data_IF_786796442527
#
_entry.id   IF_786796442527
#
_cell.length_a   1.000
_cell.length_b   1.000
_cell.length_c   1.000
_cell.angle_alpha   90.00
_cell.angle_beta   90.00
_cell.angle_gamma   90.00
#
_symmetry.space_group_name_H-M   'P 1'
#
loop_
_entity.id
_entity.type
_entity.pdbx_description
1 polymer ?
#
# COMPACT_ATOMS: atom_id res chain seq x y z
N UNK A 1 8.91 3.38 -60.08
CA UNK A 1 8.12 2.21 -60.06
C UNK A 1 8.93 0.71 -59.64
N UNK A 2 10.36 0.79 -60.12
CA UNK A 2 11.19 -0.16 -58.93
C UNK A 2 10.95 0.05 -57.65
N UNK A 3 10.95 1.47 -57.01
CA UNK A 3 11.18 1.86 -55.74
C UNK A 3 9.82 0.71 -54.70
N UNK A 4 9.07 1.03 -55.53
CA UNK A 4 7.37 0.31 -54.84
C UNK A 4 7.34 -1.28 -55.18
N UNK A 5 8.34 -1.66 -56.12
CA UNK A 5 8.47 -3.61 -56.23
C UNK A 5 9.45 -4.00 -54.93
N UNK A 6 10.40 -3.08 -54.81
CA UNK A 6 11.05 -2.81 -53.28
C UNK A 6 10.41 -3.37 -52.04
N UNK A 7 9.71 -2.24 -52.17
CA UNK A 7 9.17 -1.98 -50.74
C UNK A 7 7.86 -3.24 -50.59
N UNK A 8 7.47 -3.44 -51.79
CA UNK A 8 6.47 -4.68 -51.74
C UNK A 8 7.08 -6.07 -51.32
N UNK A 9 8.48 -5.90 -52.05
CA UNK A 9 8.68 -7.97 -51.91
C UNK A 9 9.44 -7.21 -49.97
N UNK A 10 9.98 -6.01 -49.89
CA UNK A 10 10.29 -5.98 -48.12
C UNK A 10 8.84 -6.06 -47.34
N UNK A 11 8.00 -5.92 -47.80
CA UNK A 11 6.90 -5.56 -46.85
C UNK A 11 6.37 -7.06 -46.92
N UNK A 12 6.52 -8.18 -48.01
CA UNK A 12 6.37 -9.30 -47.97
C UNK A 12 7.18 -10.36 -46.87
N UNK A 13 8.20 -9.96 -46.83
CA UNK A 13 8.79 -11.01 -46.22
C UNK A 13 8.52 -10.94 -44.70
N UNK A 14 8.01 -9.56 -44.68
CA UNK A 14 7.91 -9.84 -42.68
C UNK A 14 6.58 -10.56 -42.06
N UNK A 15 6.40 -10.94 -42.89
CA UNK A 15 4.88 -11.70 -42.89
C UNK A 15 4.87 -13.34 -42.44
N UNK A 16 6.12 -13.34 -42.48
CA UNK A 16 6.57 -15.25 -42.36
C UNK A 16 6.69 -15.08 -41.09
N UNK A 17 7.26 -14.33 -40.35
CA UNK A 17 8.24 -14.48 -39.30
C UNK A 17 7.66 -14.84 -38.24
N UNK A 18 6.36 -15.32 -37.87
CA UNK A 18 6.05 -15.70 -36.98
C UNK A 18 5.25 -17.69 -36.59
N UNK A 19 6.30 -18.03 -36.69
CA UNK A 19 5.87 -19.88 -36.22
C UNK A 19 6.76 -20.05 -35.32
N UNK A 20 6.21 -20.14 -34.13
CA UNK A 20 6.88 -21.12 -33.05
C UNK A 20 6.60 -22.23 -33.03
N UNK A 21 8.12 -23.33 -33.37
CA UNK A 21 8.46 -24.45 -33.30
C UNK A 21 8.06 -24.94 -31.65
N UNK A 22 7.37 -25.20 -31.41
CA UNK A 22 7.10 -26.11 -30.08
C UNK A 22 7.11 -27.42 -30.13
N UNK A 23 8.06 -27.78 -30.82
CA UNK A 23 8.50 -29.03 -30.13
C UNK A 23 9.63 -29.42 -29.51
N UNK A 24 9.63 -29.70 -28.36
CA UNK A 24 9.96 -30.57 -27.56
C UNK A 24 9.49 -31.49 -26.55
N UNK A 25 8.64 -32.45 -26.61
CA UNK A 25 8.03 -33.01 -25.75
C UNK A 25 8.67 -34.41 -25.00
N UNK A 26 9.49 -33.83 -24.75
CA UNK A 26 10.86 -34.78 -23.67
C UNK A 26 10.31 -35.47 -22.51
N UNK A 27 9.11 -36.20 -22.58
CA UNK A 27 8.27 -36.63 -21.37
C UNK A 27 9.49 -38.04 -21.63
N UNK A 28 9.97 -37.74 -19.58
CA UNK A 28 10.86 -38.60 -19.08
C UNK A 28 10.08 -39.72 -18.64
N UNK A 29 9.71 -41.08 -19.01
CA UNK A 29 9.42 -42.06 -18.10
C UNK A 29 10.09 -43.04 -17.11
N UNK A 30 8.96 -42.34 -15.85
CA UNK A 30 9.44 -43.48 -14.73
C UNK A 30 9.25 -44.49 -14.51
N UNK A 31 9.71 -45.39 -14.83
CA UNK A 31 9.70 -47.04 -14.70
C UNK A 31 8.98 -47.01 -12.95
N UNK A 32 7.57 -47.68 -12.81
CA UNK A 32 6.77 -48.07 -11.93
C UNK A 32 8.08 -49.37 -11.73
N UNK A 33 8.16 -48.59 -10.36
CA UNK A 33 8.87 -49.98 -8.76
C UNK A 33 7.44 -50.25 -8.48
N UNK A 34 7.55 -51.96 -8.76
CA UNK A 34 6.24 -52.48 -8.21
C UNK A 34 6.39 -53.03 -6.55
N UNK A 35 5.71 -52.21 -5.55
CA UNK A 35 5.84 -52.52 -4.13
C UNK A 35 4.60 -53.28 -3.92
N UNK A 36 5.27 -54.53 -3.00
CA UNK A 36 5.17 -55.97 -2.48
C UNK A 36 3.89 -55.03 -1.15
N UNK A 37 3.45 -54.54 -0.75
CA UNK A 37 2.80 -53.51 -0.45
C UNK A 37 2.47 -51.85 -0.24
N UNK A 38 1.03 -52.16 -0.33
CA UNK A 38 0.45 -50.57 -1.08
C UNK A 38 0.55 -49.75 0.02
N UNK A 39 0.91 -49.63 1.32
CA UNK A 39 1.30 -48.57 2.53
C UNK A 39 3.19 -48.31 2.69
N UNK A 40 4.05 -48.92 2.01
CA UNK A 40 5.25 -48.40 2.01
C UNK A 40 5.67 -47.36 0.85
N UNK A 41 4.65 -46.21 0.83
CA UNK A 41 5.69 -45.42 0.13
C UNK A 41 6.76 -44.57 0.96
N UNK A 42 7.55 -44.43 0.46
CA UNK A 42 8.80 -43.87 1.07
C UNK A 42 8.58 -42.07 0.86
N UNK A 43 7.44 -41.49 1.89
CA UNK A 43 7.61 -40.49 1.68
C UNK A 43 9.45 -39.68 2.16
N UNK A 44 9.58 -39.11 1.11
CA UNK A 44 10.64 -37.90 1.01
C UNK A 44 10.62 -37.12 2.63
N UNK A 45 10.73 -37.71 3.84
CA UNK A 45 11.33 -36.91 5.14
C UNK A 45 12.94 -36.13 4.73
N UNK A 46 12.58 -34.78 4.12
CA UNK A 46 13.47 -34.07 4.27
C UNK A 46 13.82 -33.66 5.74
N UNK A 47 14.54 -34.15 6.39
CA UNK A 47 15.15 -33.80 7.59
C UNK A 47 15.64 -32.24 7.23
N UNK A 48 15.87 -31.51 8.28
CA UNK A 48 16.30 -30.41 8.23
C UNK A 48 17.45 -30.69 9.17
N UNK A 49 19.02 -29.94 7.89
CA UNK A 49 20.05 -30.63 8.22
C UNK A 49 20.36 -29.76 9.80
N UNK A 50 20.74 -30.28 10.64
CA UNK A 50 21.28 -29.38 11.60
C UNK A 50 22.60 -29.02 11.43
N UNK A 51 22.80 -27.76 11.17
CA UNK A 51 23.82 -26.43 10.80
C UNK A 51 24.70 -26.51 12.00
N UNK A 52 25.81 -26.94 11.80
CA UNK A 52 26.86 -27.50 13.26
C UNK A 52 27.49 -26.27 13.93
N UNK A 53 27.71 -26.43 15.05
CA UNK A 53 28.54 -26.08 16.05
C UNK A 53 29.03 -26.83 17.20
N UNK A 54 30.39 -26.82 17.13
CA UNK A 54 31.24 -27.94 18.22
C UNK A 54 31.68 -27.27 19.12
N UNK A 55 31.40 -28.42 20.37
CA UNK A 55 32.58 -28.33 21.58
C UNK A 55 32.95 -29.37 22.06
N UNK A 56 34.52 -29.62 22.06
CA UNK A 56 34.84 -30.90 23.02
C UNK A 56 35.05 -29.87 24.13
N UNK A 57 35.84 -30.93 25.30
CA UNK A 57 35.47 -31.39 26.08
C UNK A 57 35.47 -30.92 27.44
N UNK A 58 35.22 -30.75 28.45
CA UNK A 58 35.62 -30.56 30.22
C UNK A 58 35.30 -31.99 30.62
N UNK A 59 36.94 -32.44 31.35
CA UNK A 59 36.71 -33.53 32.17
C UNK A 59 36.31 -32.85 33.53
N UNK A 60 35.96 -33.36 34.15
CA UNK A 60 35.25 -33.57 35.83
C UNK A 60 34.03 -34.07 36.15
N UNK A 61 33.41 -34.87 37.20
CA UNK A 61 32.57 -35.38 37.73
C UNK A 61 31.60 -35.97 36.95
N UNK A 62 31.40 -37.41 37.34
CA UNK A 62 30.45 -38.26 37.74
C UNK A 62 29.02 -38.01 37.92
N UNK A 63 29.00 -38.49 36.51
CA UNK A 63 26.92 -38.94 36.62
C UNK A 63 25.72 -37.76 36.37
N UNK A 64 25.17 -36.90 35.95
CA UNK A 64 23.94 -36.63 35.59
C UNK A 64 24.07 -36.38 33.87
N UNK A 65 23.10 -37.44 33.12
CA UNK A 65 22.81 -37.34 31.79
C UNK A 65 21.90 -36.56 31.86
N UNK A 66 21.52 -35.61 31.52
CA UNK A 66 20.24 -35.20 31.27
C UNK A 66 19.20 -35.53 29.77
N UNK A 67 18.43 -36.58 29.67
CA UNK A 67 18.05 -36.76 28.27
C UNK A 67 17.28 -35.70 28.13
N UNK A 68 17.48 -35.68 26.38
CA UNK A 68 15.90 -34.66 25.83
C UNK A 68 14.78 -34.91 26.17
N UNK A 69 14.11 -34.11 26.53
CA UNK A 69 12.77 -34.19 26.64
C UNK A 69 12.33 -34.62 25.28
N UNK A 70 11.80 -35.87 25.38
CA UNK A 70 10.97 -36.33 24.22
C UNK A 70 9.59 -35.66 24.20
N UNK A 71 9.72 -35.02 22.39
CA UNK A 71 9.19 -34.05 21.60
C UNK A 71 8.06 -35.29 21.15
N UNK A 72 7.01 -35.58 21.58
CA UNK A 72 5.46 -35.98 21.33
C UNK A 72 5.44 -35.29 20.09
N UNK A 73 5.59 -35.79 18.94
CA UNK A 73 5.08 -34.81 17.74
C UNK A 73 3.26 -35.71 17.88
N UNK A 74 2.82 -34.88 18.00
CA UNK A 74 1.19 -34.50 17.94
C UNK A 74 0.74 -35.63 16.28
N UNK A 75 0.88 -37.32 16.18
CA UNK A 75 0.50 -37.50 15.38
C UNK A 75 -1.16 -37.52 15.03
N UNK A 76 -1.21 -36.26 13.73
CA UNK A 76 -2.49 -35.97 14.02
C UNK A 76 -3.56 -37.81 13.26
N UNK A 77 -4.52 -38.68 13.90
CA UNK A 77 -5.07 -39.60 12.87
C UNK A 77 -5.40 -39.20 11.75
N UNK A 78 -4.76 -40.18 10.80
CA UNK A 78 -4.85 -40.24 9.41
C UNK A 78 -6.71 -40.22 9.06
N UNK A 79 -6.75 -39.79 7.69
CA UNK A 79 -8.21 -40.19 8.16
C UNK A 79 -8.32 -41.53 7.09
N UNK A 80 -9.18 -42.41 7.56
CA UNK A 80 -9.06 -43.98 6.72
C UNK A 80 -9.54 -43.70 5.51
N UNK A 81 -9.26 -44.41 4.32
CA UNK A 81 -9.28 -44.27 2.94
C UNK A 81 -10.82 -44.87 2.60
N UNK A 82 -11.57 -44.09 2.39
CA UNK A 82 -13.46 -44.22 2.03
C UNK A 82 -13.79 -44.56 0.50
N UNK A 83 -14.16 -45.35 0.03
CA UNK A 83 -14.72 -45.55 -1.48
C UNK A 83 -15.69 -44.94 -1.43
N UNK A 84 -16.83 -44.79 0.04
CA UNK A 84 -18.03 -44.11 0.10
C UNK A 84 -17.71 -42.75 0.45
N UNK A 85 -17.65 -41.89 0.01
CA UNK A 85 -17.43 -40.36 1.07
C UNK A 85 -19.25 -40.10 1.64
N UNK A 86 -18.96 -40.40 2.62
CA UNK A 86 -19.99 -40.48 3.97
C UNK A 86 -20.97 -39.27 4.06
N UNK A 87 -20.35 -38.09 3.45
CA UNK A 87 -20.81 -36.45 3.57
C UNK A 87 -21.49 -36.57 2.21
N UNK A 88 -21.97 -37.03 1.27
CA UNK A 88 -22.38 -37.17 -0.10
C UNK A 88 -23.95 -37.11 0.05
N UNK A 89 -24.46 -35.67 0.05
CA UNK A 89 -25.75 -35.87 0.24
C UNK A 89 -26.66 -35.25 -1.05
N UNK A 90 -26.06 -35.98 -2.28
CA UNK A 90 -26.62 -35.91 -3.82
C UNK A 90 -27.91 -36.11 -4.10
N UNK A 91 -28.89 -35.34 -3.57
CA UNK A 91 -30.20 -35.24 -3.37
C UNK A 91 -30.31 -34.14 -5.15
N UNK A 92 -29.51 -33.41 -5.05
CA UNK A 92 -29.58 -31.88 -5.84
C UNK A 92 -28.76 -32.06 -6.80
N UNK A 93 -28.39 -32.26 -8.55
CA UNK A 93 -26.87 -31.98 -8.55
C UNK A 93 -26.69 -30.50 -8.90
N UNK A 94 -27.45 -29.91 -8.55
CA UNK A 94 -27.32 -28.06 -8.62
C UNK A 94 -26.11 -27.97 -7.07
N UNK A 95 -26.41 -28.53 -6.33
CA UNK A 95 -25.48 -28.65 -4.70
C UNK A 95 -23.90 -29.03 -5.00
N UNK A 96 -23.84 -29.17 -6.20
CA UNK A 96 -22.26 -29.49 -6.70
C UNK A 96 -22.01 -28.41 -7.53
N UNK A 97 -22.25 -27.26 -7.83
CA UNK A 97 -22.01 -25.86 -8.18
C UNK A 97 -21.81 -25.16 -7.09
N UNK A 98 -22.59 -25.38 -6.11
CA UNK A 98 -22.96 -24.27 -5.51
C UNK A 98 -21.55 -23.67 -4.55
N UNK A 99 -20.75 -24.72 -4.36
CA UNK A 99 -19.44 -24.02 -3.39
C UNK A 99 -18.77 -23.16 -4.97
N UNK A 100 -18.54 -23.49 -6.10
CA UNK A 100 -17.85 -22.72 -7.55
C UNK A 100 -18.75 -21.77 -7.33
N UNK A 101 -19.84 -21.52 -7.48
CA UNK A 101 -20.94 -20.24 -7.77
C UNK A 101 -20.40 -19.39 -6.21
N UNK A 102 -20.60 -20.14 -5.40
CA UNK A 102 -20.19 -19.00 -4.44
C UNK A 102 -18.47 -18.37 -4.29
N UNK A 103 -17.71 -19.33 -4.81
CA UNK A 103 -16.54 -18.62 -4.57
C UNK A 103 -16.36 -17.80 -5.77
N UNK A 104 -17.15 -17.99 -6.88
CA UNK A 104 -17.08 -16.76 -7.84
C UNK A 104 -17.71 -15.73 -7.71
N UNK A 105 -18.73 -15.72 -7.02
CA UNK A 105 -19.80 -14.95 -6.48
C UNK A 105 -18.89 -13.40 -5.49
N UNK A 106 -18.19 -14.67 -4.62
CA UNK A 106 -17.33 -13.55 -3.74
C UNK A 106 -15.84 -13.02 -4.02
N UNK A 107 -15.38 -13.79 -5.40
CA UNK A 107 -14.15 -13.14 -5.85
C UNK A 107 -15.08 -11.66 -6.98
N UNK A 108 -15.68 -11.65 -7.12
CA UNK A 108 -16.63 -10.69 -8.22
C UNK A 108 -16.72 -9.32 -7.15
N UNK A 109 -17.28 -9.56 -6.16
CA UNK A 109 -17.26 -8.74 -4.96
C UNK A 109 -16.31 -8.28 -4.83
N UNK A 110 -15.12 -8.69 -4.40
CA UNK A 110 -13.69 -8.47 -4.16
C UNK A 110 -13.23 -7.76 -4.88
N UNK A 111 -13.12 -8.08 -6.05
CA UNK A 111 -12.50 -7.44 -7.14
C UNK A 111 -13.13 -6.34 -7.27
N UNK A 112 -14.45 -6.01 -7.26
CA UNK A 112 -14.99 -4.65 -7.18
C UNK A 112 -14.93 -3.76 -6.54
N UNK A 113 -14.67 -4.38 -5.04
CA UNK A 113 -14.08 -3.44 -3.63
C UNK A 113 -12.95 -2.75 -4.39
N UNK A 114 -11.79 -3.64 -4.73
CA UNK A 114 -10.14 -3.36 -4.92
C UNK A 114 -10.42 -2.69 -5.62
N UNK A 115 -11.54 -2.59 -7.11
CA UNK A 115 -10.89 -1.45 -8.01
C UNK A 115 -11.92 -0.11 -7.70
N UNK A 116 -12.73 -0.14 -6.79
CA UNK A 116 -13.48 1.01 -6.54
C UNK A 116 -13.02 1.96 -5.47
N UNK A 117 -11.51 1.72 -5.21
CA UNK A 117 -10.80 2.50 -4.64
C UNK A 117 -11.24 2.82 -2.79
N UNK A 118 -11.19 3.28 -1.90
CA UNK A 118 -12.02 3.40 -0.37
C UNK A 118 -12.96 4.06 -0.47
N UNK A 119 -13.62 2.68 0.31
CA UNK A 119 -15.27 2.78 0.28
C UNK A 119 -15.21 3.98 1.65
N UNK A 120 -14.47 4.41 2.62
CA UNK A 120 -14.95 4.80 3.78
C UNK A 120 -13.62 6.32 3.50
N UNK A 121 -14.58 7.21 4.59
CA UNK A 121 -14.08 8.87 5.10
C UNK A 121 -12.48 8.44 5.21
N UNK A 122 -11.31 9.42 4.65
CA UNK A 122 -9.81 8.97 5.09
C UNK A 122 -9.90 10.62 5.69
N UNK A 123 -9.15 10.36 6.83
CA UNK A 123 -8.49 11.40 7.56
C UNK A 123 -6.99 11.64 7.34
N UNK A 124 -6.63 12.45 6.63
CA UNK A 124 -4.72 12.63 6.27
C UNK A 124 -4.19 13.21 7.26
N UNK A 125 -4.71 13.81 7.87
CA UNK A 125 -3.95 14.32 9.07
C UNK A 125 -4.53 15.94 9.90
N UNK A 126 -3.89 16.37 10.87
CA UNK A 126 -4.17 17.50 11.30
C UNK A 126 -3.02 18.22 11.38
N UNK A 127 -2.59 19.37 10.98
CA UNK A 127 -1.55 20.37 10.53
C UNK A 127 -1.62 21.90 11.48
N UNK A 128 -0.36 21.76 11.85
CA UNK A 128 -0.30 23.61 13.12
C UNK A 128 0.30 24.73 12.13
N UNK A 129 -0.40 25.30 12.00
CA UNK A 129 0.07 26.60 11.03
C UNK A 129 -0.27 28.33 11.75
N UNK A 130 0.46 28.92 11.90
CA UNK A 130 0.89 30.75 12.11
C UNK A 130 0.04 31.47 10.96
N UNK A 131 0.34 31.17 10.06
CA UNK A 131 -0.84 31.53 8.57
C UNK A 131 -1.48 32.13 8.40
N UNK A 132 -1.98 33.16 8.46
CA UNK A 132 -3.39 33.30 7.74
C UNK A 132 -4.29 32.63 6.75
N UNK A 133 -3.68 32.67 5.76
CA UNK A 133 -3.36 32.06 4.39
C UNK A 133 -3.38 30.73 3.96
N UNK A 134 -3.73 29.96 3.82
CA UNK A 134 -2.86 28.54 3.17
C UNK A 134 -3.09 28.26 1.93
N UNK A 135 -2.24 27.70 1.19
CA UNK A 135 -1.95 27.76 -0.20
C UNK A 135 -2.50 25.89 -0.63
N UNK A 136 -3.52 25.81 -0.71
CA UNK A 136 -3.80 24.13 -1.35
C UNK A 136 -3.44 23.56 -2.55
N UNK A 137 -2.14 23.12 -3.14
CA UNK A 137 -2.35 22.54 -4.57
C UNK A 137 -2.86 21.27 -4.43
N UNK A 138 -3.08 20.63 -5.61
CA UNK A 138 -4.00 19.21 -5.82
C UNK A 138 -3.90 19.06 -7.49
N UNK A 139 -3.76 17.83 -7.50
CA UNK A 139 -3.51 17.37 -9.54
C UNK A 139 -4.03 16.00 -8.98
N UNK A 140 -4.51 15.61 -9.86
CA UNK A 140 -4.60 13.61 -10.65
C UNK A 140 -3.26 13.21 -10.24
N UNK A 141 -3.38 11.90 -9.34
CA UNK A 141 -1.71 11.21 -9.00
C UNK A 141 -1.74 10.29 -10.19
N UNK A 142 -3.01 9.54 -10.93
CA UNK A 142 -2.10 8.30 -11.93
C UNK A 142 -2.90 9.26 -13.09
N UNK A 143 -3.99 9.25 -13.81
CA UNK A 143 -4.40 9.46 -15.32
C UNK A 143 -5.51 10.42 -15.39
N UNK A 144 -5.62 11.48 -15.61
CA UNK A 144 -6.66 12.48 -15.89
C UNK A 144 -7.61 12.51 -16.58
N UNK A 145 -8.50 11.62 -16.26
CA UNK A 145 -9.37 10.61 -17.18
C UNK A 145 -11.02 11.54 -16.84
N UNK A 146 -10.84 12.69 -15.99
CA UNK A 146 -12.08 13.48 -15.42
C UNK A 146 -12.67 13.36 -14.08
N UNK A 147 -11.71 12.12 -13.21
CA UNK A 147 -12.25 12.65 -11.57
C UNK A 147 -11.88 14.03 -11.48
N UNK A 148 -13.10 14.39 -10.40
CA UNK A 148 -13.79 15.57 -10.01
C UNK A 148 -13.95 15.21 -8.50
N UNK A 149 -13.95 16.45 -7.92
CA UNK A 149 -14.29 16.56 -6.44
C UNK A 149 -14.72 17.97 -6.24
N UNK A 150 -15.35 17.99 -4.79
CA UNK A 150 -16.10 19.05 -4.34
C UNK A 150 -15.03 19.22 -2.96
N UNK A 151 -15.14 20.34 -2.81
CA UNK A 151 -14.38 20.93 -1.60
C UNK A 151 -15.13 22.21 -0.97
N UNK A 152 -15.20 21.70 0.90
CA UNK A 152 -15.65 22.34 1.64
C UNK A 152 -14.85 22.68 2.79
N UNK A 153 -15.06 23.67 3.25
CA UNK A 153 -14.82 24.22 4.57
C UNK A 153 -15.41 24.59 5.63
N UNK A 154 -14.93 24.11 6.90
CA UNK A 154 -16.08 23.61 8.29
C UNK A 154 -17.62 23.53 7.66
N UNK A 155 -17.54 22.29 6.48
CA UNK A 155 -18.89 22.14 6.31
C UNK A 155 -19.60 22.98 5.03
N UNK A 156 -19.29 23.80 5.04
CA UNK A 156 -19.70 24.94 3.67
C UNK A 156 -19.03 24.42 2.28
N UNK A 157 -19.52 24.90 1.44
CA UNK A 157 -19.09 24.19 0.32
C UNK A 157 -18.44 25.44 0.03
N UNK A 158 -16.96 25.39 -0.29
CA UNK A 158 -16.36 26.50 -0.61
C UNK A 158 -16.03 25.95 -2.75
N UNK A 159 -15.77 24.93 -2.80
CA UNK A 159 -15.83 24.48 -4.13
C UNK A 159 -16.68 23.72 -5.19
N UNK A 160 -17.82 23.78 -5.33
CA UNK A 160 -19.11 23.25 -5.58
C UNK A 160 -18.63 21.53 -6.22
N UNK A 161 -17.66 21.85 -7.74
CA UNK A 161 -16.87 20.92 -8.66
C UNK A 161 -15.64 21.35 -8.95
N UNK A 162 -14.57 20.57 -9.23
CA UNK A 162 -13.54 20.52 -9.80
C UNK A 162 -13.01 19.41 -10.34
N UNK A 163 -12.55 19.45 -11.62
CA UNK A 163 -11.74 18.41 -12.55
C UNK A 163 -10.21 18.43 -11.94
N UNK A 164 -9.86 17.19 -11.72
CA UNK A 164 -8.21 16.85 -11.14
C UNK A 164 -8.10 16.84 -12.76
N UNK A 165 -6.58 16.84 -12.61
CA UNK A 165 -5.71 17.39 -14.31
C UNK A 165 -4.25 17.24 -13.89
N UNK A 166 -3.35 16.65 -14.93
CA UNK A 166 -1.86 16.41 -14.70
C UNK A 166 -1.17 17.44 -13.83
N UNK A 167 -1.73 18.45 -14.22
CA UNK A 167 -0.87 19.89 -13.25
C UNK A 167 -1.56 20.12 -12.38
N UNK A 168 -0.92 20.30 -10.69
CA UNK A 168 -1.22 21.46 -10.08
C UNK A 168 -2.05 22.75 -10.05
N UNK A 169 -3.38 22.59 -9.10
CA UNK A 169 -4.33 23.63 -9.42
C UNK A 169 -4.11 23.85 -7.94
N UNK A 170 -3.84 25.40 -7.65
CA UNK A 170 -4.30 25.86 -6.19
C UNK A 170 -5.57 26.57 -5.75
N UNK A 171 -5.71 26.03 -4.16
CA UNK A 171 -6.84 27.00 -3.99
C UNK A 171 -6.28 27.51 -2.39
N UNK A 172 -6.31 28.73 -2.94
CA UNK A 172 -6.28 29.93 -1.45
C UNK A 172 -6.91 29.50 -0.46
N UNK A 173 -6.98 29.05 0.57
CA UNK A 173 -8.06 28.98 1.68
C UNK A 173 -7.85 30.20 3.20
N UNK A 174 -8.27 31.19 3.32
CA UNK A 174 -8.38 31.64 4.44
C UNK A 174 -8.76 30.93 6.14
N UNK A 175 -7.95 30.50 6.93
CA UNK A 175 -8.15 30.71 7.83
C UNK A 175 -9.08 31.19 9.21
N UNK A 176 -9.31 30.32 9.62
CA UNK A 176 -10.37 31.14 10.92
C UNK A 176 -9.58 31.02 12.10
N UNK A 177 -9.61 31.78 13.26
CA UNK A 177 -8.86 30.90 14.38
C UNK A 177 -8.98 29.75 14.95
N UNK A 178 -7.90 29.08 15.54
CA UNK A 178 -8.42 27.79 15.90
C UNK A 178 -8.53 26.94 14.80
N UNK A 179 -9.22 25.77 14.79
CA UNK A 179 -9.60 24.35 14.13
C UNK A 179 -10.62 24.85 12.63
N UNK A 180 -9.51 24.64 11.42
CA UNK A 180 -10.06 24.57 10.28
C UNK A 180 -10.07 23.15 9.71
N UNK A 181 -11.58 22.88 9.20
CA UNK A 181 -11.68 21.45 8.71
C UNK A 181 -12.07 21.25 7.37
N UNK A 182 -11.15 20.51 6.21
CA UNK A 182 -11.00 20.99 5.04
C UNK A 182 -11.19 19.47 4.57
N UNK A 183 -12.62 19.49 3.98
CA UNK A 183 -12.74 17.97 3.31
C UNK A 183 -13.09 18.01 1.50
N UNK A 184 -12.45 17.22 1.10
CA UNK A 184 -12.47 16.74 -0.37
C UNK A 184 -13.39 15.20 -0.43
N UNK A 185 -14.47 15.89 -1.62
CA UNK A 185 -15.58 14.68 -1.49
C UNK A 185 -15.30 14.58 -3.04
N UNK A 186 -15.08 13.11 -3.30
CA UNK A 186 -15.16 12.92 -4.58
C UNK A 186 -16.44 12.59 -5.21
N UNK A 187 -16.65 13.37 -5.95
CA UNK A 187 -17.98 13.75 -6.86
C UNK A 187 -18.49 12.22 -8.37
N UNK A 188 -17.12 11.58 -8.26
CA UNK A 188 -17.17 10.65 -9.68
C UNK A 188 -15.74 10.28 -9.04
N UNK A 189 -15.28 8.71 -10.01
CA UNK A 189 -13.86 8.42 -10.37
C UNK A 189 -13.44 7.98 -11.57
N UNK A 190 -14.22 9.41 -12.46
CA UNK A 190 -13.32 9.61 -13.79
C UNK A 190 -13.95 8.29 -14.76
N UNK A 191 -13.41 8.17 -15.68
CA UNK A 191 -13.62 6.55 -16.98
C UNK A 191 -12.98 5.24 -16.18
N UNK A 192 -12.22 5.44 -15.46
CA UNK A 192 -11.34 4.13 -14.74
C UNK A 192 -11.02 4.85 -13.31
N UNK A 193 -12.48 3.72 -12.86
CA UNK A 193 -11.93 4.48 -11.13
C UNK A 193 -10.45 3.44 -10.52
N UNK A 194 -10.15 4.03 -9.07
CA UNK A 194 -10.89 4.77 -8.29
C UNK A 194 -10.37 6.82 -8.99
N UNK A 195 -11.02 7.46 -7.61
CA UNK A 195 -10.75 8.58 -7.95
C UNK A 195 -9.20 9.22 -7.23
N UNK A 196 -8.80 9.60 -7.68
CA UNK A 196 -6.93 9.59 -7.36
C UNK A 196 -6.84 10.68 -7.17
N UNK A 197 -5.89 11.72 -6.28
CA UNK A 197 -5.10 12.61 -6.11
C UNK A 197 -4.50 12.92 -4.97
N UNK A 198 -2.73 13.48 -5.71
CA UNK A 198 -2.22 14.15 -4.87
C UNK A 198 -2.76 15.72 -3.94
N UNK A 199 -2.86 16.28 -3.35
CA UNK A 199 -2.47 17.35 -2.67
C UNK A 199 -1.25 18.07 -2.24
N UNK A 200 -0.95 18.93 -1.75
CA UNK A 200 0.09 19.58 -0.84
C UNK A 200 -0.50 20.46 -0.20
N UNK A 201 -0.16 20.99 1.37
CA UNK A 201 -0.36 21.87 1.82
C UNK A 201 1.05 23.34 1.85
N UNK A 202 1.00 24.49 0.87
CA UNK A 202 1.87 25.19 1.17
C UNK A 202 1.50 26.68 2.25
N UNK A 203 2.91 26.82 2.82
CA UNK A 203 3.09 27.78 3.72
C UNK A 203 3.27 29.09 2.91
N UNK A 204 3.03 30.57 3.73
CA UNK A 204 2.79 32.01 2.79
C UNK A 204 4.35 31.74 1.69
N UNK A 205 5.14 31.55 2.00
CA UNK A 205 6.54 31.60 1.41
C UNK A 205 6.82 30.39 0.52
N UNK A 206 5.52 29.26 -0.11
CA UNK A 206 5.54 28.15 -0.57
C UNK A 206 6.08 26.91 -0.57
N UNK A 207 6.74 26.83 0.72
CA UNK A 207 7.23 25.68 1.44
C UNK A 207 6.39 25.02 1.65
N UNK A 208 6.47 23.52 1.33
CA UNK A 208 5.25 22.40 1.35
C UNK A 208 5.33 21.99 2.91
N UNK A 209 3.90 21.95 3.53
CA UNK A 209 4.51 21.91 5.14
C UNK A 209 3.68 20.44 4.76
N UNK A 210 3.09 19.57 3.97
CA UNK A 210 2.23 18.69 3.98
C UNK A 210 2.33 18.04 2.29
N UNK A 211 2.54 16.77 2.13
CA UNK A 211 2.18 16.18 0.96
C UNK A 211 1.45 14.61 1.26
N UNK A 212 0.21 14.87 0.55
CA UNK A 212 -0.67 13.57 1.04
C UNK A 212 -1.31 12.54 -0.77
N UNK A 213 -1.89 11.68 -0.63
CA UNK A 213 -2.68 11.65 -1.72
C UNK A 213 -3.60 10.26 -1.27
N UNK A 214 -4.69 10.07 -2.22
CA UNK A 214 -6.20 9.38 -1.90
C UNK A 214 -6.30 8.80 -2.42
N UNK A 215 -7.14 7.73 -2.76
CA UNK A 215 -7.69 7.08 -3.77
C UNK A 215 -9.21 6.40 -3.02
N UNK A 216 -10.00 7.16 -3.63
CA UNK A 216 -11.65 7.22 -3.02
C UNK A 216 -12.70 6.74 -3.63
N UNK A 217 -13.65 6.29 -3.69
CA UNK A 217 -14.53 6.00 -4.30
C UNK A 217 -15.77 7.17 -4.35
N UNK A 218 -16.78 7.24 -5.18
CA UNK A 218 -17.69 8.72 -4.94
C UNK A 218 -18.32 8.37 -4.46
N UNK A 219 -18.57 9.17 -3.61
CA UNK A 219 -19.25 10.22 -2.25
C UNK A 219 -18.95 9.87 -1.37
N UNK A 220 -17.14 9.27 -1.37
CA UNK A 220 -16.08 9.24 0.26
C UNK A 220 -15.53 10.72 0.29
N UNK A 221 -15.19 11.02 1.59
CA UNK A 221 -14.23 12.34 1.98
C UNK A 221 -13.04 12.18 2.06
N UNK A 222 -12.14 12.49 1.86
CA UNK A 222 -11.05 12.57 2.45
C UNK A 222 -10.69 14.03 3.34
N UNK A 223 -10.53 14.34 4.85
CA UNK A 223 -10.77 15.42 5.72
C UNK A 223 -9.10 15.78 6.01
N UNK A 224 -8.61 16.51 5.98
CA UNK A 224 -7.40 17.65 6.55
C UNK A 224 -8.07 18.44 7.71
N UNK A 225 -7.32 18.42 8.29
CA UNK A 225 -7.44 19.41 9.80
C UNK A 225 -6.54 20.60 9.95
N UNK A 226 -6.63 21.44 9.56
CA UNK A 226 -5.70 22.79 10.15
C UNK A 226 -5.62 23.70 10.93
N UNK A 227 -4.94 23.73 12.11
CA UNK A 227 -4.97 24.47 13.10
C UNK A 227 -4.66 25.83 13.06
N UNK A 228 -4.81 26.72 13.31
CA UNK A 228 -4.11 28.45 13.00
C UNK A 228 -4.08 28.48 14.63
N UNK A 229 -3.02 28.79 14.55
CA UNK A 229 -2.17 28.75 16.16
C UNK A 229 -2.24 30.18 16.42
N UNK A 230 -3.18 31.27 16.95
CA UNK A 230 -2.59 32.50 17.57
C UNK A 230 -1.21 32.86 17.60
N UNK A 231 -0.51 33.49 16.66
CA UNK A 231 0.70 33.81 16.47
C UNK A 231 1.07 34.48 18.16
N UNK A 232 1.82 33.62 18.92
CA UNK A 232 1.76 34.07 20.11
C UNK A 232 2.72 36.08 19.59
N UNK A 233 1.62 36.85 20.31
CA UNK A 233 1.92 37.98 20.49
C UNK A 233 3.16 38.41 22.00
N UNK A 234 3.89 37.57 21.70
CA UNK A 234 5.07 37.42 22.93
C UNK A 234 6.75 37.95 22.45
N UNK A 235 6.57 39.07 21.94
CA UNK A 235 8.55 39.49 21.82
C UNK A 235 8.33 39.90 23.73
N UNK A 236 8.72 38.49 23.94
CA UNK A 236 9.74 39.23 24.90
C UNK A 236 11.04 40.48 24.85
N UNK A 237 10.42 40.88 24.69
CA UNK A 237 11.82 42.42 25.05
C UNK A 237 11.78 42.28 26.71
N UNK A 238 13.35 41.76 26.92
CA UNK A 238 14.39 41.99 27.60
C UNK A 238 15.54 40.95 28.02
N UNK A 239 16.47 41.20 27.56
CA UNK A 239 17.59 41.28 28.31
C UNK A 239 18.35 42.24 27.40
N UNK A 240 18.36 43.41 28.32
CA UNK A 240 19.05 44.69 28.10
C UNK A 240 20.56 44.11 27.69
N UNK A 241 21.15 44.02 26.84
CA UNK A 241 22.83 44.17 26.94
C UNK A 241 23.77 45.14 27.93
N UNK A 242 23.65 44.89 29.05
CA UNK A 242 24.75 45.68 29.82
C UNK A 242 25.76 45.36 29.70
N UNK A 243 26.66 46.23 28.62
CA UNK A 243 28.17 45.88 28.31
C UNK A 243 27.84 47.95 28.27
N UNK A 244 27.96 48.23 29.11
CA UNK A 244 28.92 50.02 29.52
C UNK A 244 28.77 49.74 30.78
N UNK A 245 30.35 50.13 31.40
CA UNK A 245 31.58 50.86 31.20
C UNK A 245 32.02 50.89 32.44
N UNK A 246 33.44 50.46 32.10
CA UNK A 246 34.39 50.85 33.01
C UNK A 246 35.87 51.39 32.52
N UNK A 247 35.25 52.40 32.96
CA UNK A 247 36.43 53.74 32.89
C UNK A 247 37.96 53.75 32.90
N UNK A 248 38.78 53.51 32.20
CA UNK A 248 40.24 53.17 32.80
C UNK A 248 40.67 54.68 33.55
N UNK A 249 40.56 55.18 34.81
CA UNK A 249 42.02 55.95 34.84
C UNK A 249 42.36 56.66 36.25
N UNK A 250 43.60 55.98 36.57
CA UNK A 250 44.35 56.16 37.68
C UNK A 250 44.76 57.78 38.36
N UNK A 251 44.84 58.14 39.69
CA UNK A 251 45.84 59.11 40.01
C UNK A 251 45.92 59.03 41.81
N UNK A 252 46.93 59.25 42.00
CA UNK A 252 47.59 59.07 43.34
C UNK A 252 47.08 60.50 44.21
N UNK A 253 46.71 60.56 45.14
CA UNK A 253 47.08 61.45 46.07
C UNK A 253 47.80 61.23 47.80
N UNK A 254 49.32 61.38 48.25
CA UNK A 254 49.87 61.03 49.56
C UNK A 254 49.69 62.77 49.74
#
# INVERSE_FOLDING_TARGET
>A
MKFYISFFILFSISLFGYAQIDSESNGFAIPAIESEDPKDDPELIIEPAPEAETVKPDAANNNEIIAPKEVQTAVKPKKEFSMIEEDNNFRNPAELFNKQLKKQLKFKEDDEKSNNGSLVNQFLGEYKTTAKVVNIIYRDHQYPDGDAIRVFLNDDIMVPSVTLTSGFNGLLISLDEGINKIDFQALNQGTSGPNTAEFQVLDKDGNVIVSNQWNLATGVKASIVVVKEEGSVLKLKSQVEDKSEADPNPKNDE
#
